data_IF_681261395423
#
_entry.id   IF_681261395423
#
_cell.length_a   1.000
_cell.length_b   1.000
_cell.length_c   1.000
_cell.angle_alpha   90.00
_cell.angle_beta   90.00
_cell.angle_gamma   90.00
#
_symmetry.space_group_name_H-M   'P 1'
#
loop_
_entity.id
_entity.type
_entity.pdbx_description
1 polymer ?
#
# COMPACT_ATOMS: atom_id res chain seq x y z
N UNK A 1 14.19 -80.98 -44.50
CA UNK A 1 13.52 -80.93 -43.22
C UNK A 1 13.33 -79.80 -42.63
N UNK A 2 13.28 -78.46 -43.18
CA UNK A 2 13.36 -77.34 -42.51
C UNK A 2 12.08 -76.53 -42.27
N UNK A 3 10.93 -76.80 -43.46
CA UNK A 3 9.73 -75.80 -43.57
C UNK A 3 9.12 -75.74 -42.09
N UNK A 4 9.22 -77.05 -41.85
CA UNK A 4 8.23 -76.91 -40.34
C UNK A 4 9.05 -75.82 -39.19
N UNK A 5 10.21 -76.10 -38.95
CA UNK A 5 11.01 -75.82 -37.85
C UNK A 5 10.72 -73.88 -38.08
N UNK A 6 10.98 -73.50 -39.43
CA UNK A 6 11.01 -71.96 -39.46
C UNK A 6 9.66 -71.75 -39.64
N UNK A 7 8.53 -72.45 -39.86
CA UNK A 7 7.16 -72.41 -39.51
C UNK A 7 6.78 -72.01 -37.89
N UNK A 8 7.05 -72.79 -37.29
CA UNK A 8 7.06 -72.79 -35.86
C UNK A 8 7.51 -71.85 -35.30
N UNK A 9 9.25 -71.53 -35.81
CA UNK A 9 10.02 -70.04 -35.23
C UNK A 9 8.61 -69.09 -35.36
N UNK A 10 8.68 -68.78 -36.99
CA UNK A 10 8.05 -67.66 -37.05
C UNK A 10 6.22 -67.47 -36.74
N UNK A 11 5.51 -68.50 -36.42
CA UNK A 11 4.65 -68.38 -35.32
C UNK A 11 5.09 -67.79 -33.62
N UNK A 12 6.19 -68.15 -33.70
CA UNK A 12 6.74 -67.98 -32.31
C UNK A 12 7.32 -66.51 -31.66
N UNK A 13 7.95 -65.83 -32.68
CA UNK A 13 8.05 -64.50 -33.02
C UNK A 13 6.94 -63.84 -33.22
N UNK A 14 6.33 -63.95 -33.64
CA UNK A 14 4.74 -63.33 -34.04
C UNK A 14 3.83 -62.93 -32.45
N UNK A 15 3.88 -64.30 -32.01
CA UNK A 15 3.65 -64.21 -30.66
C UNK A 15 4.32 -63.35 -29.82
N UNK A 16 5.39 -63.47 -29.82
CA UNK A 16 6.38 -62.57 -28.71
C UNK A 16 6.39 -61.50 -29.04
N UNK A 17 6.10 -60.93 -29.97
CA UNK A 17 6.23 -59.08 -30.17
C UNK A 17 4.90 -59.22 -29.97
N UNK A 18 3.67 -59.92 -30.04
CA UNK A 18 1.95 -59.20 -29.77
C UNK A 18 2.33 -59.19 -28.47
N UNK A 19 3.00 -60.30 -27.80
CA UNK A 19 2.52 -60.07 -25.90
C UNK A 19 4.07 -58.83 -25.78
N UNK A 20 4.89 -58.28 -26.09
CA UNK A 20 5.76 -57.68 -25.71
C UNK A 20 4.72 -56.40 -25.77
N UNK A 21 4.04 -55.90 -27.03
CA UNK A 21 3.37 -55.25 -27.40
C UNK A 21 2.14 -54.89 -26.39
N UNK A 22 1.26 -55.60 -26.06
CA UNK A 22 0.33 -55.93 -25.54
C UNK A 22 0.43 -54.92 -23.65
N UNK A 23 1.72 -55.76 -23.46
CA UNK A 23 2.89 -55.46 -22.21
C UNK A 23 2.56 -54.01 -21.89
N UNK A 24 3.51 -53.57 -23.55
CA UNK A 24 3.29 -52.19 -23.27
C UNK A 24 2.71 -51.14 -23.13
N UNK A 25 1.26 -51.67 -23.82
CA UNK A 25 0.18 -50.60 -24.05
C UNK A 25 -0.31 -50.81 -22.77
N UNK A 26 -0.38 -52.00 -21.93
CA UNK A 26 -1.22 -51.98 -20.88
C UNK A 26 -0.26 -51.04 -19.63
N UNK A 27 1.29 -51.00 -19.82
CA UNK A 27 2.11 -49.86 -18.81
C UNK A 27 1.82 -48.46 -19.16
N UNK A 28 1.56 -48.39 -20.38
CA UNK A 28 1.37 -46.87 -21.10
C UNK A 28 -0.14 -46.68 -20.93
N UNK A 29 -1.24 -47.52 -20.64
CA UNK A 29 -2.33 -47.00 -20.25
C UNK A 29 -2.49 -46.39 -18.48
N UNK A 30 -1.43 -47.57 -17.85
CA UNK A 30 -1.48 -47.11 -16.27
C UNK A 30 -0.75 -45.97 -16.55
N UNK A 31 0.47 -45.50 -16.67
CA UNK A 31 1.36 -44.38 -16.94
C UNK A 31 0.00 -43.02 -17.55
N UNK A 32 -0.51 -43.01 -18.58
CA UNK A 32 -1.56 -42.05 -19.23
C UNK A 32 -2.73 -41.39 -18.18
N UNK A 33 -3.12 -42.98 -17.29
CA UNK A 33 -4.13 -42.86 -15.94
C UNK A 33 -3.63 -41.83 -14.80
N UNK A 34 -2.50 -42.58 -14.45
CA UNK A 34 -2.13 -41.60 -13.32
C UNK A 34 -1.42 -40.19 -13.80
N UNK A 35 -0.88 -40.05 -14.79
CA UNK A 35 -0.01 -38.61 -15.34
C UNK A 35 -1.62 -37.55 -15.43
N UNK A 36 -2.35 -38.59 -15.76
CA UNK A 36 -3.68 -37.73 -16.29
C UNK A 36 -4.57 -36.68 -14.62
N UNK A 37 -4.53 -38.14 -13.85
CA UNK A 37 -5.23 -37.81 -12.54
C UNK A 37 -4.14 -36.68 -11.55
N UNK A 38 -3.39 -37.44 -11.61
CA UNK A 38 -1.59 -36.01 -11.06
C UNK A 38 -1.80 -34.41 -11.74
N UNK A 39 -2.05 -34.48 -13.22
CA UNK A 39 -2.46 -33.21 -13.78
C UNK A 39 -3.70 -32.62 -12.84
N UNK A 40 -4.69 -33.04 -13.28
CA UNK A 40 -6.31 -32.54 -12.70
C UNK A 40 -5.98 -32.30 -11.21
N UNK A 41 -5.20 -32.60 -10.36
CA UNK A 41 -5.24 -32.75 -8.85
C UNK A 41 -4.44 -31.00 -9.27
N UNK A 42 -3.02 -31.38 -9.54
CA UNK A 42 -2.39 -30.38 -9.37
C UNK A 42 -2.95 -28.77 -9.72
N UNK A 43 -3.83 -29.09 -10.72
CA UNK A 43 -4.37 -27.64 -11.24
C UNK A 43 -5.43 -27.15 -10.36
N UNK A 44 -6.35 -28.20 -9.68
CA UNK A 44 -7.28 -28.31 -8.64
C UNK A 44 -6.73 -27.41 -7.67
N UNK A 45 -5.55 -27.64 -6.68
CA UNK A 45 -4.92 -27.42 -5.79
C UNK A 45 -4.92 -26.03 -6.06
N UNK A 46 -3.83 -25.51 -7.08
CA UNK A 46 -4.08 -24.31 -7.52
C UNK A 46 -5.05 -23.25 -7.60
N UNK A 47 -6.22 -24.08 -8.52
CA UNK A 47 -7.94 -23.49 -8.33
C UNK A 47 -8.16 -23.05 -6.62
N UNK A 48 -7.99 -23.57 -5.93
CA UNK A 48 -8.72 -23.71 -4.41
C UNK A 48 -7.88 -22.79 -3.63
N UNK A 49 -6.28 -22.84 -4.28
CA UNK A 49 -5.77 -21.92 -3.43
C UNK A 49 -5.85 -20.52 -3.69
N UNK A 50 -6.41 -20.38 -5.06
CA UNK A 50 -6.74 -18.79 -5.51
C UNK A 50 -7.70 -18.59 -4.61
N UNK A 51 -8.86 -19.37 -4.91
CA UNK A 51 -10.26 -18.86 -4.38
C UNK A 51 -10.17 -18.81 -3.05
N UNK A 52 -9.27 -19.62 -2.22
CA UNK A 52 -8.89 -19.31 -0.83
C UNK A 52 -8.85 -17.88 -0.16
N UNK A 53 -7.15 -17.08 -1.36
CA UNK A 53 -7.03 -16.43 -1.03
C UNK A 53 -7.42 -14.87 -1.40
N UNK A 54 -8.89 -15.43 -2.60
CA UNK A 54 -9.61 -14.08 -2.77
C UNK A 54 -10.53 -13.62 -1.50
N UNK A 55 -10.67 -15.30 -0.77
CA UNK A 55 -12.34 -15.27 0.07
C UNK A 55 -11.09 -14.47 1.09
N UNK A 56 -10.51 -14.60 1.49
CA UNK A 56 -9.10 -14.16 2.70
C UNK A 56 -9.02 -12.28 2.56
N UNK A 57 -8.93 -12.14 1.04
CA UNK A 57 -8.89 -10.69 0.40
C UNK A 57 -9.69 -10.10 1.29
N UNK A 58 -10.93 -10.39 0.33
CA UNK A 58 -12.31 -10.23 0.57
C UNK A 58 -12.80 -10.01 1.83
N UNK A 59 -13.10 -10.87 2.95
CA UNK A 59 -13.36 -10.50 3.92
C UNK A 59 -12.19 -9.34 5.08
N UNK A 60 -11.13 -9.66 5.07
CA UNK A 60 -10.01 -8.41 5.17
C UNK A 60 -10.88 -6.97 5.36
N UNK A 61 -10.97 -6.73 3.41
CA UNK A 61 -10.97 -5.79 2.64
C UNK A 61 -12.66 -5.21 3.61
N UNK A 62 -13.62 -6.00 3.62
CA UNK A 62 -15.02 -5.59 4.11
C UNK A 62 -14.65 -5.35 5.76
N UNK A 63 -13.25 -5.83 6.49
CA UNK A 63 -13.13 -5.36 7.88
C UNK A 63 -12.83 -4.07 7.95
N UNK A 64 -12.20 -4.48 6.95
CA UNK A 64 -11.26 -2.73 6.70
C UNK A 64 -11.88 -1.71 6.54
N UNK A 65 -12.94 -1.89 5.35
CA UNK A 65 -13.05 -0.34 4.97
C UNK A 65 -13.75 0.53 5.75
N UNK A 66 -14.69 0.07 6.92
CA UNK A 66 -15.50 0.75 7.79
C UNK A 66 -14.67 1.43 9.06
N UNK A 67 -13.56 0.71 9.18
CA UNK A 67 -12.23 1.28 9.86
C UNK A 67 -12.15 2.65 9.68
N UNK A 68 -10.97 2.14 8.29
CA UNK A 68 -10.57 3.21 7.51
C UNK A 68 -11.70 4.70 6.99
N UNK A 69 -12.48 3.87 6.99
CA UNK A 69 -13.99 5.35 6.92
C UNK A 69 -14.29 5.81 8.25
N UNK A 70 -14.51 5.40 9.19
CA UNK A 70 -14.44 5.65 10.01
C UNK A 70 -13.16 6.51 10.74
N UNK A 71 -12.28 6.09 11.21
CA UNK A 71 -10.74 7.04 11.01
C UNK A 71 -10.70 8.49 9.82
N UNK A 72 -11.07 8.19 8.54
CA UNK A 72 -11.09 9.51 8.32
C UNK A 72 -12.45 10.41 8.22
N UNK A 73 -13.27 10.14 8.89
CA UNK A 73 -14.48 10.90 9.64
C UNK A 73 -13.93 11.42 10.32
N UNK A 74 -13.62 10.60 11.72
CA UNK A 74 -12.58 10.99 12.91
C UNK A 74 -12.12 12.43 12.59
N UNK A 75 -10.89 12.23 11.98
CA UNK A 75 -9.41 12.78 11.26
C UNK A 75 -10.02 14.23 10.85
N UNK A 76 -11.03 14.26 9.85
CA UNK A 76 -11.57 15.29 9.61
C UNK A 76 -12.72 16.02 10.48
N UNK A 77 -13.42 15.72 11.20
CA UNK A 77 -14.06 16.43 12.42
C UNK A 77 -12.71 16.95 13.30
N UNK A 78 -12.19 16.38 13.45
CA UNK A 78 -10.81 16.78 14.22
C UNK A 78 -9.73 17.98 13.94
N UNK A 79 -9.71 17.95 12.74
CA UNK A 79 -8.90 19.04 12.27
C UNK A 79 -9.66 20.13 11.62
N UNK A 80 -10.54 19.53 10.97
CA UNK A 80 -11.51 20.96 10.09
C UNK A 80 -11.70 22.08 10.97
N UNK A 81 -12.21 21.93 12.04
CA UNK A 81 -12.68 23.02 13.06
C UNK A 81 -11.28 24.18 13.00
N UNK A 82 -10.43 23.26 13.98
CA UNK A 82 -9.15 24.28 13.54
C UNK A 82 -8.98 25.05 12.63
N UNK A 83 -9.13 24.67 11.42
CA UNK A 83 -8.88 25.17 9.85
C UNK A 83 -9.72 26.29 9.77
N UNK A 84 -10.86 25.89 10.33
CA UNK A 84 -11.73 26.88 10.24
C UNK A 84 -12.15 28.12 11.08
N UNK A 85 -11.66 27.84 12.67
CA UNK A 85 -11.29 28.44 13.59
C UNK A 85 -10.25 29.31 13.18
N UNK A 86 -8.89 29.35 12.44
CA UNK A 86 -7.41 29.76 12.04
C UNK A 86 -8.20 30.76 10.92
N UNK A 87 -8.90 29.97 9.98
CA UNK A 87 -9.80 31.22 9.23
C UNK A 87 -10.41 32.42 9.48
N UNK A 88 -11.28 31.97 10.54
CA UNK A 88 -12.44 32.84 11.03
C UNK A 88 -11.05 33.70 11.84
N UNK A 89 -10.58 33.46 12.55
CA UNK A 89 -9.39 34.14 13.17
C UNK A 89 -8.62 35.50 12.89
N UNK A 90 -7.93 34.95 11.53
CA UNK A 90 -7.50 35.65 10.32
C UNK A 90 -8.17 36.80 9.55
N UNK A 91 -9.65 36.52 9.76
CA UNK A 91 -10.45 36.93 8.80
C UNK A 91 -11.12 38.53 9.83
N UNK A 92 -10.93 37.87 11.20
CA UNK A 92 -11.52 38.89 12.53
C UNK A 92 -10.10 39.67 12.45
N UNK A 93 -8.79 39.21 12.27
CA UNK A 93 -7.73 39.99 12.23
C UNK A 93 -7.41 40.86 11.27
N UNK A 94 -7.64 40.75 9.73
CA UNK A 94 -7.80 41.60 8.89
C UNK A 94 -8.61 42.53 9.05
N UNK A 95 -9.89 42.01 9.24
CA UNK A 95 -11.04 43.50 9.74
C UNK A 95 -10.47 44.02 10.78
N UNK A 96 -9.97 44.03 11.93
CA UNK A 96 -9.26 45.10 12.96
C UNK A 96 -8.41 45.62 12.32
N UNK A 97 -7.53 45.31 11.32
CA UNK A 97 -6.35 45.95 10.94
C UNK A 97 -7.21 47.21 9.82
N UNK A 98 -8.30 46.91 9.13
CA UNK A 98 -8.97 47.56 8.63
C UNK A 98 -9.28 48.86 9.05
N UNK A 99 -10.26 48.48 10.36
CA UNK A 99 -10.99 48.85 10.69
C UNK A 99 -9.87 50.28 11.85
N UNK A 100 -8.41 49.37 12.08
CA UNK A 100 -7.50 50.54 12.35
C UNK A 100 -7.31 52.13 11.55
N UNK A 101 -6.27 51.54 10.24
CA UNK A 101 -6.03 52.12 9.30
C UNK A 101 -7.51 53.68 9.13
N UNK A 102 -8.55 52.63 8.93
CA UNK A 102 -9.73 53.74 8.79
C UNK A 102 -9.80 54.68 9.98
N UNK A 103 -9.49 54.31 11.41
CA UNK A 103 -9.07 55.23 12.53
C UNK A 103 -8.43 56.40 12.43
N UNK A 104 -6.67 55.91 12.11
CA UNK A 104 -5.77 56.33 11.74
C UNK A 104 -6.37 57.57 10.73
N UNK A 105 -6.71 57.53 9.26
CA UNK A 105 -6.87 57.85 8.00
C UNK A 105 -7.91 59.18 9.00
N UNK A 106 -8.82 58.68 9.70
CA UNK A 106 -9.55 59.81 10.20
C UNK A 106 -9.13 60.75 11.01
N UNK A 107 -8.32 60.25 11.53
CA UNK A 107 -7.77 61.19 12.46
C UNK A 107 -6.72 61.84 11.89
N UNK A 108 -5.79 61.44 10.96
CA UNK A 108 -4.65 62.55 9.89
C UNK A 108 -5.81 63.36 9.41
N UNK A 109 -7.12 62.94 8.75
CA UNK A 109 -7.76 63.97 8.17
C UNK A 109 -8.20 64.90 9.39
N UNK A 110 -8.54 64.78 10.56
CA UNK A 110 -9.29 65.72 11.09
C UNK A 110 -7.90 66.90 11.96
N UNK A 111 -6.88 66.57 11.30
CA UNK A 111 -5.19 67.06 11.68
C UNK A 111 -4.76 68.06 10.76
N UNK A 112 -5.47 68.33 10.06
CA UNK A 112 -5.09 68.36 8.07
C UNK A 112 -3.64 68.12 7.66
N UNK A 113 -3.89 66.96 8.77
CA UNK A 113 -2.13 66.35 8.08
C UNK A 113 -2.41 65.71 6.61
N UNK A 114 -1.60 65.26 5.68
CA UNK A 114 -1.10 64.81 4.30
C UNK A 114 -1.54 63.28 4.87
N UNK A 115 -1.92 62.58 4.46
CA UNK A 115 -2.23 60.83 4.41
C UNK A 115 -1.04 60.41 3.60
N UNK A 116 -0.53 59.91 4.29
CA UNK A 116 1.33 59.02 4.12
C UNK A 116 1.56 57.80 4.76
N UNK A 117 2.31 56.68 3.80
CA UNK A 117 2.44 55.82 4.28
C UNK A 117 3.60 56.09 5.87
N UNK A 118 4.44 56.95 5.91
CA UNK A 118 5.10 57.18 7.05
C UNK A 118 4.64 57.65 7.98
N UNK A 119 3.35 58.15 8.17
CA UNK A 119 2.09 57.99 9.09
C UNK A 119 1.65 57.27 9.57
N UNK A 120 1.12 56.47 8.60
CA UNK A 120 0.67 55.21 8.91
C UNK A 120 1.59 54.22 9.30
N UNK A 121 3.08 54.31 9.33
CA UNK A 121 3.94 53.14 9.61
C UNK A 121 4.22 53.65 11.42
N UNK A 122 4.42 54.63 11.54
CA UNK A 122 4.32 55.24 13.06
C UNK A 122 2.98 55.09 14.11
N UNK A 123 2.10 54.02 13.34
CA UNK A 123 0.61 53.98 14.29
C UNK A 123 0.82 52.76 14.99
N UNK A 124 -0.16 52.25 15.57
CA UNK A 124 -0.67 51.21 16.70
C UNK A 124 -1.07 50.57 15.77
N UNK A 125 -1.27 50.90 14.14
CA UNK A 125 -1.38 50.14 13.92
C UNK A 125 -0.79 48.86 12.90
N UNK A 126 0.66 49.59 12.77
CA UNK A 126 2.24 48.41 12.67
C UNK A 126 2.02 47.39 13.25
N UNK A 127 2.03 47.19 14.99
CA UNK A 127 2.32 45.98 15.82
C UNK A 127 1.13 44.79 15.77
N UNK A 128 -0.28 45.26 15.00
CA UNK A 128 -1.22 44.59 14.53
C UNK A 128 -0.80 44.17 13.34
N UNK A 129 -0.43 44.30 12.37
CA UNK A 129 -0.04 44.20 11.20
C UNK A 129 1.56 43.01 11.47
N UNK A 130 2.20 42.99 12.29
CA UNK A 130 3.03 42.34 12.75
C UNK A 130 2.30 40.63 13.46
N UNK A 131 1.92 40.97 14.27
CA UNK A 131 1.29 40.01 14.91
C UNK A 131 0.31 39.16 13.64
N UNK A 132 -0.18 39.80 12.93
CA UNK A 132 -1.02 39.16 11.74
C UNK A 132 0.09 38.60 11.08
N UNK A 133 0.71 38.91 10.44
CA UNK A 133 2.26 38.13 9.57
C UNK A 133 2.55 37.10 10.37
N UNK A 134 3.21 37.03 11.75
CA UNK A 134 3.74 35.84 12.70
C UNK A 134 2.77 35.26 12.43
N UNK A 135 1.38 34.88 12.43
CA UNK A 135 0.13 34.18 12.36
C UNK A 135 0.30 32.86 10.98
N UNK A 136 0.87 34.14 9.84
CA UNK A 136 0.44 33.86 8.47
C UNK A 136 1.73 33.06 8.51
N UNK A 137 3.10 33.43 8.95
CA UNK A 137 4.22 32.68 8.58
C UNK A 137 4.36 30.99 9.22
N UNK A 138 3.68 30.86 10.03
CA UNK A 138 3.43 29.29 10.62
C UNK A 138 2.94 28.31 9.40
N UNK A 139 3.15 29.00 7.75
CA UNK A 139 2.57 27.95 6.72
C UNK A 139 3.89 27.89 5.70
N UNK A 140 4.87 28.54 6.51
CA UNK A 140 6.10 29.11 5.68
C UNK A 140 7.38 28.28 6.18
N UNK A 141 7.02 27.85 7.61
CA UNK A 141 8.69 27.38 8.25
C UNK A 141 7.97 26.08 8.77
N UNK A 142 8.05 24.82 7.87
CA UNK A 142 8.93 23.90 8.16
C UNK A 142 9.79 22.79 7.16
N UNK A 143 11.08 22.83 6.90
CA UNK A 143 11.22 21.85 5.99
C UNK A 143 11.20 20.49 6.97
N UNK A 144 11.16 20.23 8.18
CA UNK A 144 10.75 19.19 8.86
C UNK A 144 9.38 18.56 8.53
N UNK A 145 8.20 19.58 8.06
CA UNK A 145 7.20 19.20 7.59
C UNK A 145 7.19 18.47 6.58
N UNK A 146 7.96 18.78 5.85
CA UNK A 146 7.94 18.91 4.74
C UNK A 146 8.70 17.26 4.06
N UNK A 147 9.37 17.34 5.08
CA UNK A 147 10.60 15.73 4.88
C UNK A 147 9.39 14.87 5.56
N UNK A 148 8.91 15.29 6.91
CA UNK A 148 7.95 14.48 7.70
C UNK A 148 7.21 13.68 6.57
N UNK A 149 6.20 14.89 5.77
CA UNK A 149 5.42 13.94 5.00
C UNK A 149 5.74 13.54 3.75
N UNK A 150 7.23 13.47 3.27
CA UNK A 150 8.12 13.07 2.05
C UNK A 150 8.25 11.63 2.71
N UNK A 151 8.39 11.49 4.17
CA UNK A 151 8.85 10.03 4.82
C UNK A 151 7.66 9.40 4.77
N UNK A 152 6.20 9.79 5.61
CA UNK A 152 5.27 9.39 5.39
C UNK A 152 4.63 8.66 4.12
N UNK A 153 4.97 9.28 3.00
CA UNK A 153 4.31 9.05 2.14
C UNK A 153 5.97 7.57 1.44
N UNK A 154 7.31 8.05 1.18
CA UNK A 154 7.47 6.78 1.42
C UNK A 154 7.24 5.21 1.75
N UNK A 155 7.20 5.70 3.13
CA UNK A 155 6.64 4.77 3.87
C UNK A 155 5.47 3.87 3.44
N UNK A 156 4.16 5.05 3.22
CA UNK A 156 3.16 4.13 2.40
C UNK A 156 2.95 3.78 1.18
N UNK A 157 3.79 3.89 0.60
CA UNK A 157 4.30 3.37 -0.94
C UNK A 157 5.07 2.12 -0.35
N UNK A 158 6.33 1.76 0.26
CA UNK A 158 6.58 0.78 0.95
C UNK A 158 5.74 -0.56 1.06
N UNK A 159 4.83 -0.28 2.29
CA UNK A 159 3.66 -0.87 2.21
C UNK A 159 2.92 -1.66 1.14
N UNK A 160 2.77 -0.57 0.11
CA UNK A 160 1.28 -0.86 -0.83
C UNK A 160 2.40 -1.71 -1.81
N UNK A 161 3.99 -1.33 -2.35
CA UNK A 161 4.86 -2.47 -3.11
C UNK A 161 5.14 -3.78 -2.10
N UNK A 162 4.96 -3.82 -0.99
CA UNK A 162 4.65 -4.89 -0.04
C UNK A 162 3.72 -5.68 -0.14
N UNK A 163 2.18 -5.26 -0.51
CA UNK A 163 1.52 -5.82 -0.55
C UNK A 163 0.56 -6.66 -1.81
N UNK A 164 1.55 -5.34 -3.03
CA UNK A 164 1.38 -5.94 -4.54
C UNK A 164 2.53 -7.61 -4.79
N UNK A 165 3.31 -7.39 -4.01
CA UNK A 165 4.90 -8.46 -4.06
C UNK A 165 4.23 -9.73 -3.71
N UNK A 166 3.07 -9.62 -2.32
CA UNK A 166 2.19 -10.62 -1.89
C UNK A 166 1.02 -10.93 -2.44
N UNK A 167 0.70 -11.03 -3.96
CA UNK A 167 -0.06 -11.53 -4.62
C UNK A 167 0.03 -12.77 -4.78
N UNK A 168 0.87 -13.45 -4.56
CA UNK A 168 0.46 -15.20 -4.82
C UNK A 168 1.04 -15.91 -3.59
N UNK A 169 1.24 -14.66 -2.34
CA UNK A 169 1.51 -15.55 -0.67
C UNK A 169 1.06 -14.32 -0.11
N UNK A 170 -0.26 -13.95 0.02
CA UNK A 170 -0.38 -12.92 1.77
C UNK A 170 0.28 -13.56 3.05
N UNK A 171 1.32 -12.54 3.25
CA UNK A 171 2.17 -12.91 4.56
C UNK A 171 1.03 -12.59 5.58
N UNK A 172 0.58 -13.55 6.25
CA UNK A 172 -0.61 -13.79 7.24
C UNK A 172 0.43 -13.08 8.54
N UNK A 173 -0.02 -12.00 9.15
CA UNK A 173 0.39 -11.19 10.37
C UNK A 173 1.02 -12.24 11.25
N UNK A 174 -0.07 -13.23 11.94
CA UNK A 174 -0.23 -14.22 12.73
C UNK A 174 -0.14 -15.73 12.01
N UNK A 175 1.48 -16.67 11.96
CA UNK A 175 1.55 -18.39 11.67
C UNK A 175 0.52 -18.95 12.40
N UNK A 176 -0.59 -19.65 11.56
CA UNK A 176 -1.36 -20.40 12.27
C UNK A 176 -0.77 -21.68 12.52
N UNK A 177 -1.55 -22.04 13.21
CA UNK A 177 -0.86 -23.66 14.40
C UNK A 177 -0.23 -24.56 13.31
N UNK A 178 0.81 -24.95 13.55
CA UNK A 178 1.64 -25.61 12.77
C UNK A 178 0.83 -27.35 13.07
N UNK A 179 -0.37 -27.71 12.16
CA UNK A 179 -0.08 -29.32 13.35
C UNK A 179 0.60 -30.42 13.15
N UNK A 180 1.66 -29.95 11.69
CA UNK A 180 2.48 -31.37 11.24
C UNK A 180 3.57 -30.68 10.78
N UNK A 181 4.32 -29.88 10.94
CA UNK A 181 5.35 -28.85 10.60
C UNK A 181 5.70 -28.72 8.74
N UNK A 182 4.46 -28.93 8.01
CA UNK A 182 4.59 -29.17 6.84
C UNK A 182 4.45 -27.64 6.22
N UNK A 183 4.64 -26.53 6.86
CA UNK A 183 4.31 -25.35 6.67
C UNK A 183 6.41 -24.94 6.59
N UNK A 184 6.66 -24.71 5.84
CA UNK A 184 7.85 -24.41 5.56
C UNK A 184 7.91 -22.47 5.97
N UNK A 185 8.24 -22.26 7.18
CA UNK A 185 8.43 -21.14 7.82
C UNK A 185 9.79 -20.47 6.78
N UNK A 186 9.33 -19.62 5.62
CA UNK A 186 10.20 -18.92 4.88
C UNK A 186 11.10 -17.83 5.98
N UNK A 187 12.49 -18.25 6.45
CA UNK A 187 12.97 -17.67 6.79
C UNK A 187 12.82 -16.01 6.38
N UNK A 188 13.06 -15.20 7.27
CA UNK A 188 12.48 -13.60 6.61
C UNK A 188 14.42 -13.49 6.22
N UNK A 189 14.54 -13.22 4.81
CA UNK A 189 15.42 -12.51 5.17
C UNK A 189 15.83 -11.28 5.49
N UNK A 190 16.66 -11.28 6.38
CA UNK A 190 16.74 -9.71 6.96
C UNK A 190 17.19 -8.79 6.35
N UNK A 191 16.09 -7.95 6.28
CA UNK A 191 16.17 -6.51 5.78
C UNK A 191 17.14 -6.29 6.64
N UNK A 192 18.40 -5.85 5.78
CA UNK A 192 19.13 -5.15 5.87
C UNK A 192 19.17 -3.53 5.71
N UNK A 193 19.11 -3.67 7.67
CA UNK A 193 18.63 -2.21 8.08
C UNK A 193 20.42 -1.65 6.97
N UNK A 194 21.07 -0.98 6.15
CA UNK A 194 21.72 -0.07 6.07
C UNK A 194 21.75 0.96 7.27
N UNK A 195 22.93 -0.02 7.93
CA UNK A 195 23.81 1.63 8.72
C UNK A 195 23.95 2.50 8.11
N UNK A 196 23.26 3.79 8.32
CA UNK A 196 23.72 5.12 7.58
C UNK A 196 25.22 5.23 8.74
N UNK A 197 26.23 4.75 8.06
CA UNK A 197 27.75 5.13 8.42
C UNK A 197 27.39 6.38 8.81
N UNK A 198 27.54 7.57 10.05
CA UNK A 198 27.63 8.65 10.38
C UNK A 198 29.56 8.85 10.17
N UNK A 199 29.67 9.78 9.32
CA UNK A 199 31.15 10.12 9.65
C UNK A 199 31.42 10.81 10.69
N UNK A 200 32.40 10.36 11.01
CA UNK A 200 33.67 10.95 12.11
C UNK A 200 34.81 10.86 11.81
#
# INVERSE_FOLDING_TARGET
MFIAARRIESFWRGYSVRKLLLQRWQAAIVIQRWWRGFHTRRILCGKVGRRLQDTILKHFHRSAVPIQALFRGWLVRKFIHDVRDLHRMQSSAAEDLINCVIHELHDIRKADCLPGVVSLRNSACLSKVEKLLTTMIFRFHNDRVVLMVANRMSRKEGYRRHFRDGRSVTQIPYSGPNFNELCYVREKEHMVLKEVLYFS
#
